data_IF_912839912162
#
_entry.id   IF_912839912162
#
_cell.length_a   1.000
_cell.length_b   1.000
_cell.length_c   1.000
_cell.angle_alpha   90.00
_cell.angle_beta   90.00
_cell.angle_gamma   90.00
#
_symmetry.space_group_name_H-M   'P 1'
#
loop_
_entity.id
_entity.type
_entity.pdbx_description
1 polymer ?
#
# COMPACT_ATOMS: atom_id res chain seq x y z
N UNK A 1 4.30 20.14 -18.14
CA UNK A 1 5.52 19.36 -17.95
C UNK A 1 5.25 17.73 -17.51
N UNK A 2 5.43 16.96 -18.60
CA UNK A 2 5.77 15.46 -18.44
C UNK A 2 5.70 14.91 -17.78
N UNK A 3 5.02 14.15 -16.47
CA UNK A 3 5.30 12.90 -16.02
C UNK A 3 5.82 12.00 -16.62
N UNK A 4 7.44 11.87 -16.47
CA UNK A 4 8.25 10.45 -17.10
C UNK A 4 8.23 9.44 -16.17
N UNK A 5 7.80 8.38 -16.37
CA UNK A 5 7.61 7.62 -14.96
C UNK A 5 8.78 6.67 -14.71
N UNK A 6 9.09 6.49 -13.82
CA UNK A 6 10.58 5.89 -13.39
C UNK A 6 10.84 4.20 -13.95
N UNK A 7 10.76 3.98 -15.46
CA UNK A 7 11.24 3.18 -15.63
C UNK A 7 12.49 2.67 -15.85
N UNK A 8 13.31 1.99 -14.81
CA UNK A 8 14.66 1.47 -14.82
C UNK A 8 14.91 0.40 -15.62
N UNK A 9 15.92 0.91 -16.43
CA UNK A 9 16.49 -0.16 -17.84
C UNK A 9 16.13 0.12 -19.33
N UNK A 10 17.01 0.14 -20.27
CA UNK A 10 17.14 0.17 -21.15
C UNK A 10 16.31 1.25 -22.00
N UNK A 11 17.17 2.42 -22.88
CA UNK A 11 17.50 2.70 -23.76
C UNK A 11 17.61 4.91 -24.08
N UNK A 12 18.32 5.04 -23.19
CA UNK A 12 18.66 6.58 -23.94
C UNK A 12 19.64 5.97 -24.87
N UNK A 13 19.19 6.84 -26.24
CA UNK A 13 19.68 6.66 -27.52
C UNK A 13 21.05 7.54 -27.41
N UNK A 14 22.26 6.92 -28.34
CA UNK A 14 23.26 7.13 -28.70
C UNK A 14 23.91 8.97 -28.36
N UNK A 15 22.34 9.43 -29.17
CA UNK A 15 22.35 10.70 -29.43
C UNK A 15 21.93 11.64 -28.13
N UNK A 16 21.44 11.14 -27.20
CA UNK A 16 21.47 12.13 -25.70
C UNK A 16 23.22 11.86 -24.71
N UNK A 17 23.81 10.25 -25.19
CA UNK A 17 24.62 10.69 -24.44
C UNK A 17 26.04 11.64 -25.58
N UNK A 18 25.61 11.68 -26.47
CA UNK A 18 26.42 12.60 -27.73
C UNK A 18 26.38 14.00 -26.88
N UNK A 19 25.32 14.24 -26.70
CA UNK A 19 25.02 16.09 -26.20
C UNK A 19 25.07 15.81 -24.80
N UNK A 20 25.34 14.90 -24.15
CA UNK A 20 26.37 14.84 -22.52
C UNK A 20 27.48 14.86 -22.79
N UNK A 21 28.34 14.36 -23.26
CA UNK A 21 29.81 14.55 -23.61
C UNK A 21 30.33 15.85 -23.96
N UNK A 22 29.36 16.58 -24.65
CA UNK A 22 29.72 17.37 -25.38
C UNK A 22 29.28 18.59 -24.37
N UNK A 23 28.53 18.20 -23.45
CA UNK A 23 28.40 19.52 -22.56
C UNK A 23 29.17 19.33 -21.23
N UNK A 24 29.82 17.94 -20.38
CA UNK A 24 30.76 17.68 -19.98
C UNK A 24 32.56 18.22 -20.39
N UNK A 25 32.74 18.36 -21.58
CA UNK A 25 33.74 18.95 -21.85
C UNK A 25 33.67 20.16 -21.66
N UNK A 26 32.98 20.99 -22.01
CA UNK A 26 32.43 22.70 -22.23
C UNK A 26 32.53 22.81 -20.48
N UNK A 27 31.91 22.33 -19.85
CA UNK A 27 31.45 22.82 -17.92
C UNK A 27 32.82 21.80 -17.08
N UNK A 28 33.72 21.09 -17.83
CA UNK A 28 34.00 20.22 -16.74
C UNK A 28 33.41 19.65 -15.77
N UNK A 29 32.00 19.33 -15.73
CA UNK A 29 31.52 18.82 -14.28
C UNK A 29 30.53 17.07 -15.38
N UNK A 30 31.44 16.30 -14.29
CA UNK A 30 30.75 14.68 -15.19
C UNK A 30 29.46 14.65 -14.37
N UNK A 31 28.43 14.83 -15.36
CA UNK A 31 27.22 14.22 -15.26
C UNK A 31 26.93 12.86 -14.47
N UNK A 32 27.50 12.12 -15.01
CA UNK A 32 27.50 11.08 -14.04
C UNK A 32 27.49 10.77 -12.72
N UNK A 33 28.45 11.74 -12.22
CA UNK A 33 28.63 11.91 -10.53
C UNK A 33 27.43 13.18 -10.06
N UNK A 34 26.22 13.44 -10.84
CA UNK A 34 25.01 14.02 -10.52
C UNK A 34 23.80 12.90 -9.88
N UNK A 35 23.98 12.06 -10.35
CA UNK A 35 23.08 10.78 -10.18
C UNK A 35 23.27 10.12 -9.10
N UNK A 36 24.38 10.02 -8.43
CA UNK A 36 24.91 9.58 -7.02
C UNK A 36 24.91 10.64 -6.31
N UNK A 37 24.27 10.15 -4.69
CA UNK A 37 24.05 11.22 -3.51
C UNK A 37 23.04 12.21 -3.48
N UNK A 38 21.48 11.74 -4.09
CA UNK A 38 20.47 11.32 -3.63
C UNK A 38 19.95 10.94 -2.39
N UNK A 39 20.11 10.39 -1.29
CA UNK A 39 19.53 9.90 -0.33
C UNK A 39 18.11 9.42 -0.93
N UNK A 40 18.08 8.12 -0.87
CA UNK A 40 16.92 8.01 -1.26
C UNK A 40 15.78 7.83 -0.09
N UNK A 41 14.97 9.25 0.38
CA UNK A 41 14.15 9.19 1.62
C UNK A 41 13.56 7.68 1.77
N UNK A 42 14.15 6.93 2.66
CA UNK A 42 13.30 5.58 2.87
C UNK A 42 12.05 5.98 3.62
N UNK A 43 11.10 4.87 2.42
CA UNK A 43 9.73 4.61 2.40
C UNK A 43 9.16 3.97 3.39
N UNK A 44 8.44 4.15 3.62
CA UNK A 44 7.48 2.91 4.56
C UNK A 44 6.09 2.91 4.64
N UNK A 45 5.86 1.56 4.85
CA UNK A 45 4.36 0.99 5.30
C UNK A 45 4.13 1.14 6.30
N UNK A 46 2.98 1.53 6.86
CA UNK A 46 2.64 1.76 8.07
C UNK A 46 1.27 1.14 8.62
N UNK A 47 0.97 0.38 8.92
CA UNK A 47 -0.60 -0.11 9.84
C UNK A 47 -0.71 0.28 10.76
N UNK A 48 -1.73 0.97 11.07
CA UNK A 48 -3.02 1.87 12.44
C UNK A 48 -3.34 0.53 12.55
N UNK A 49 -3.98 0.40 13.97
CA UNK A 49 -4.92 -0.67 14.38
C UNK A 49 -5.52 0.14 15.70
N UNK A 50 -6.86 0.56 15.73
CA UNK A 50 -7.86 0.68 16.75
C UNK A 50 -8.91 -0.34 16.93
N UNK A 51 -8.77 -0.66 18.06
CA UNK A 51 -9.88 -1.78 18.61
C UNK A 51 -11.05 -0.84 19.12
N UNK A 52 -12.60 -1.92 19.23
CA UNK A 52 -13.54 -0.71 19.40
C UNK A 52 -13.70 -0.32 20.88
N UNK A 53 -13.22 -0.87 21.72
CA UNK A 53 -12.89 0.02 23.23
C UNK A 53 -11.82 0.91 23.31
N UNK A 54 -11.17 0.85 22.17
CA UNK A 54 -10.12 1.95 22.06
C UNK A 54 -10.81 3.32 21.43
N UNK A 55 -11.89 3.56 20.50
CA UNK A 55 -12.60 4.12 20.11
C UNK A 55 -13.68 4.71 20.83
N UNK A 56 -13.98 3.88 21.56
CA UNK A 56 -15.05 4.37 22.78
C UNK A 56 -14.07 5.42 23.44
N UNK A 57 -14.85 6.09 23.84
CA UNK A 57 -14.63 7.74 25.02
C UNK A 57 -14.51 8.71 23.50
N UNK A 58 -14.38 8.29 21.99
CA UNK A 58 -13.81 9.87 21.23
C UNK A 58 -15.38 10.16 21.12
N UNK A 59 -16.48 11.54 21.19
CA UNK A 59 -17.09 11.68 21.27
C UNK A 59 -17.84 11.63 19.84
N UNK A 60 -17.13 11.89 18.79
CA UNK A 60 -17.76 11.92 17.07
C UNK A 60 -17.67 10.58 16.83
N UNK A 61 -16.67 9.85 17.47
CA UNK A 61 -16.70 8.40 16.80
C UNK A 61 -17.56 7.90 17.34
N UNK A 62 -17.91 7.93 18.90
CA UNK A 62 -19.29 7.74 19.66
C UNK A 62 -20.80 8.04 18.51
N UNK A 63 -20.13 8.94 18.26
CA UNK A 63 -22.03 9.35 17.89
C UNK A 63 -21.98 9.15 16.31
N UNK A 64 -20.71 8.94 15.48
CA UNK A 64 -20.52 8.65 14.12
C UNK A 64 -21.22 6.39 14.53
N UNK A 65 -20.58 5.99 15.16
CA UNK A 65 -20.84 4.49 15.25
C UNK A 65 -22.26 4.15 15.86
N UNK A 66 -22.71 5.40 16.64
CA UNK A 66 -24.29 5.38 17.41
C UNK A 66 -25.32 5.29 15.71
N UNK A 67 -24.55 6.08 14.59
CA UNK A 67 -25.95 6.13 13.29
C UNK A 67 -25.43 4.82 12.71
N UNK A 68 -24.08 4.35 12.32
CA UNK A 68 -23.79 3.18 11.41
C UNK A 68 -23.22 2.47 11.99
N UNK A 69 -23.90 0.86 11.79
CA UNK A 69 -23.11 -0.15 11.54
C UNK A 69 -21.20 -0.88 11.30
N UNK A 70 -21.19 0.70 9.96
CA UNK A 70 -19.67 0.42 9.47
C UNK A 70 -19.92 1.47 8.53
N UNK A 71 -18.61 2.30 8.30
CA UNK A 71 -18.27 3.13 7.31
C UNK A 71 -16.87 2.94 6.96
N UNK A 72 -17.04 2.73 5.32
CA UNK A 72 -15.84 2.22 4.58
C UNK A 72 -15.53 3.50 3.58
N UNK A 73 -14.49 4.05 3.78
CA UNK A 73 -13.43 4.68 2.57
C UNK A 73 -13.33 3.61 1.69
N UNK A 74 -14.02 3.80 0.48
CA UNK A 74 -13.27 3.44 -0.45
C UNK A 74 -12.54 4.10 -1.73
N UNK A 75 -12.23 5.10 -1.21
CA UNK A 75 -11.74 6.23 -2.14
C UNK A 75 -11.72 7.69 -1.63
N UNK A 76 -10.61 8.24 -2.33
CA UNK A 76 -10.66 9.80 -2.34
C UNK A 76 -10.45 10.54 -3.65
N UNK A 77 -11.99 11.12 -3.69
CA UNK A 77 -12.27 11.92 -4.62
C UNK A 77 -11.36 12.96 -4.87
N UNK A 78 -11.11 14.11 -4.00
CA UNK A 78 -10.50 15.11 -3.54
C UNK A 78 -9.34 14.80 -2.68
N UNK A 79 -8.29 15.77 -2.28
CA UNK A 79 -7.49 15.95 -0.84
C UNK A 79 -7.01 17.75 -1.22
N UNK A 80 -7.70 18.03 -0.20
CA UNK A 80 -7.46 19.90 -0.44
C UNK A 80 -6.88 20.09 1.20
N UNK A 81 -6.33 20.94 1.50
CA UNK A 81 -5.55 21.52 2.88
C UNK A 81 -6.78 21.32 3.91
N UNK A 82 -8.00 22.21 3.52
CA UNK A 82 -8.94 22.03 4.97
C UNK A 82 -9.85 20.45 4.87
N UNK A 83 -9.98 19.99 3.96
CA UNK A 83 -10.80 18.52 3.54
C UNK A 83 -10.41 17.49 3.03
N UNK A 84 -11.50 16.43 3.01
CA UNK A 84 -11.30 15.36 1.80
C UNK A 84 -12.48 14.85 1.63
N UNK A 85 -12.61 14.92 -0.19
CA UNK A 85 -13.92 14.22 -0.52
C UNK A 85 -13.63 12.79 -0.35
N UNK A 86 -14.45 11.71 -0.22
CA UNK A 86 -14.31 10.36 -0.24
C UNK A 86 -15.49 10.03 -0.60
N UNK A 87 -15.42 8.79 -1.59
CA UNK A 87 -16.43 7.52 -1.87
C UNK A 87 -16.10 6.91 -0.63
N UNK A 88 -17.74 6.64 0.22
CA UNK A 88 -17.75 6.06 1.15
C UNK A 88 -18.86 4.63 0.74
N UNK A 89 -18.75 3.61 1.53
CA UNK A 89 -19.96 2.69 1.42
C UNK A 89 -20.29 2.60 3.28
N UNK A 90 -21.46 2.88 3.76
CA UNK A 90 -21.70 3.03 4.77
C UNK A 90 -23.04 2.01 5.20
N UNK A 91 -23.14 1.47 6.35
CA UNK A 91 -24.56 0.35 6.63
C UNK A 91 -24.93 1.21 7.65
N UNK A 92 -26.16 2.20 7.54
CA UNK A 92 -27.21 2.67 8.79
C UNK A 92 -27.62 1.77 9.19
N UNK A 93 -27.82 2.28 10.64
CA UNK A 93 -28.70 1.38 11.39
C UNK A 93 -29.72 1.46 11.45
N UNK A 94 -30.25 0.39 12.02
CA UNK A 94 -31.90 0.57 12.28
C UNK A 94 -32.85 1.47 12.94
N UNK A 95 -33.36 2.35 12.10
CA UNK A 95 -34.02 4.02 12.91
C UNK A 95 -33.05 5.14 13.23
N UNK A 96 -32.07 4.86 12.23
CA UNK A 96 -31.16 6.20 11.77
C UNK A 96 -31.25 6.65 10.67
N UNK A 97 -30.81 7.56 10.17
CA UNK A 97 -31.16 8.66 8.96
C UNK A 97 -29.74 8.46 8.74
N UNK A 98 -29.72 8.35 7.36
CA UNK A 98 -28.26 8.98 6.28
C UNK A 98 -27.96 10.28 6.77
N UNK A 99 -28.96 11.56 6.76
CA UNK A 99 -28.90 13.03 7.29
C UNK A 99 -28.11 13.12 8.72
N UNK A 100 -28.32 12.55 9.51
CA UNK A 100 -27.38 12.30 10.79
C UNK A 100 -25.86 12.67 10.61
N UNK A 101 -25.58 12.24 9.81
CA UNK A 101 -24.23 12.05 9.59
C UNK A 101 -23.31 13.32 9.48
N UNK A 102 -24.39 14.54 8.67
CA UNK A 102 -24.16 15.76 8.61
C UNK A 102 -24.24 16.58 10.05
N UNK A 103 -25.02 15.87 11.04
CA UNK A 103 -25.24 16.53 12.40
C UNK A 103 -23.36 16.58 12.87
N UNK A 104 -22.75 15.98 12.45
CA UNK A 104 -20.93 15.71 13.00
C UNK A 104 -20.27 16.99 12.66
N UNK A 105 -19.44 17.22 13.51
CA UNK A 105 -18.61 18.41 13.22
C UNK A 105 -17.68 18.31 11.80
N UNK A 106 -17.35 16.59 11.82
CA UNK A 106 -16.35 16.68 11.06
C UNK A 106 -16.53 15.45 9.44
N UNK A 107 -17.71 15.44 9.28
CA UNK A 107 -18.30 14.90 8.13
C UNK A 107 -19.39 15.61 7.31
N UNK A 108 -19.56 15.97 5.52
CA UNK A 108 -21.08 16.61 5.46
C UNK A 108 -20.98 15.48 4.33
N UNK A 109 -22.49 15.04 4.19
CA UNK A 109 -23.04 14.02 3.03
C UNK A 109 -22.92 15.39 1.99
N UNK A 110 -22.76 14.72 0.82
CA UNK A 110 -22.73 15.50 -0.35
C UNK A 110 -23.74 15.03 -1.19
N UNK A 111 -23.32 13.80 -1.79
CA UNK A 111 -24.23 13.21 -3.06
C UNK A 111 -24.34 11.44 -2.07
N UNK A 112 -25.87 11.24 -2.49
CA UNK A 112 -25.76 9.52 -2.70
C UNK A 112 -25.85 9.27 -3.97
N UNK A 113 -25.15 8.26 -4.18
CA UNK A 113 -25.07 7.38 -5.45
C UNK A 113 -25.96 6.49 -5.81
N UNK A 114 -25.82 5.25 -4.19
CA UNK A 114 -26.48 4.25 -4.30
C UNK A 114 -27.26 3.85 -3.01
N UNK A 115 -28.13 3.04 -2.85
CA UNK A 115 -28.35 2.18 -2.03
C UNK A 115 -29.00 1.01 -2.53
N UNK A 116 -28.70 -0.10 -1.62
CA UNK A 116 -28.64 -1.64 -1.71
C UNK A 116 -28.85 -2.11 -0.44
N UNK A 117 -29.53 -3.85 -0.38
CA UNK A 117 -29.17 -5.02 0.92
C UNK A 117 -28.28 -4.42 1.77
N UNK A 118 -26.93 -3.86 0.93
CA UNK A 118 -25.48 -4.20 1.80
C UNK A 118 -24.96 -2.72 1.94
N UNK A 119 -25.40 -2.07 1.55
CA UNK A 119 -25.20 -0.21 2.68
C UNK A 119 -26.00 0.70 1.07
N UNK A 120 -25.06 1.73 2.20
CA UNK A 120 -25.80 3.10 0.90
C UNK A 120 -23.63 3.22 0.38
N UNK A 121 -23.76 3.63 -0.63
CA UNK A 121 -22.47 4.33 -1.52
C UNK A 121 -23.08 6.36 -1.71
N UNK A 122 -21.84 6.69 -0.84
CA UNK A 122 -21.91 8.23 -0.86
C UNK A 122 -20.87 8.93 -1.08
N UNK A 123 -20.80 10.40 -1.51
CA UNK A 123 -19.93 11.37 -1.55
C UNK A 123 -20.19 12.09 0.01
N UNK A 124 -18.93 11.84 0.65
CA UNK A 124 -18.80 12.90 2.15
C UNK A 124 -17.32 13.61 1.42
N UNK A 125 -17.53 14.84 2.48
CA UNK A 125 -17.06 15.38 2.87
C UNK A 125 -15.92 15.67 4.10
N UNK A 126 -14.54 15.18 4.50
CA UNK A 126 -14.22 14.48 5.74
C UNK A 126 -13.16 15.99 5.91
N UNK A 127 -13.86 16.61 7.17
CA UNK A 127 -12.66 17.60 7.96
C UNK A 127 -12.11 17.57 8.74
N UNK A 128 -12.17 15.55 9.87
CA UNK A 128 -11.79 15.18 10.70
C UNK A 128 -9.88 15.57 10.99
N UNK A 129 -9.61 16.00 11.91
CA UNK A 129 -7.87 16.18 12.15
C UNK A 129 -6.66 15.24 11.83
N UNK A 130 -7.57 14.07 12.06
CA UNK A 130 -7.06 12.93 11.46
C UNK A 130 -6.61 12.87 9.93
N UNK A 131 -7.84 13.22 9.28
CA UNK A 131 -7.58 12.86 7.58
C UNK A 131 -6.56 14.45 7.08
N UNK A 132 -7.18 15.67 8.27
CA UNK A 132 -6.47 16.73 7.56
C UNK A 132 -5.19 17.01 7.62
N UNK A 133 -4.21 15.98 8.83
CA UNK A 133 -3.38 16.14 8.70
C UNK A 133 -2.53 14.92 8.16
N UNK A 134 -3.18 14.03 7.63
CA UNK A 134 -2.24 13.08 6.57
C UNK A 134 -2.25 13.59 5.23
N UNK A 135 -2.70 14.65 4.57
CA UNK A 135 -2.94 15.69 3.58
C UNK A 135 -1.63 17.10 3.58
N UNK A 136 -1.89 17.31 5.00
CA UNK A 136 -0.81 18.40 5.30
C UNK A 136 0.69 18.26 5.24
N UNK A 137 1.07 16.95 5.64
CA UNK A 137 1.78 15.98 5.84
C UNK A 137 2.24 15.18 4.28
N UNK A 138 2.56 16.18 3.41
CA UNK A 138 3.60 16.15 1.81
C UNK A 138 4.19 15.13 2.60
N UNK A 139 3.85 14.17 1.16
CA UNK A 139 4.56 12.44 1.11
C UNK A 139 3.76 11.71 1.97
N UNK A 140 3.00 11.50 2.42
CA UNK A 140 1.91 10.73 3.01
C UNK A 140 0.99 10.10 2.00
N UNK A 141 1.00 8.67 2.02
CA UNK A 141 -0.28 8.21 0.81
C UNK A 141 -1.50 7.49 2.06
N UNK A 142 -2.86 7.87 1.97
CA UNK A 142 -3.64 6.67 2.65
C UNK A 142 -4.04 5.76 1.76
N UNK A 143 -4.02 4.78 2.10
CA UNK A 143 -4.58 3.71 0.99
C UNK A 143 -5.91 2.88 1.20
N UNK A 144 -6.99 3.42 0.52
CA UNK A 144 -8.34 2.66 0.49
C UNK A 144 -8.35 1.38 0.16
N UNK A 145 -9.27 0.50 0.14
CA UNK A 145 -10.03 0.67 1.19
C UNK A 145 -9.71 0.71 3.36
N UNK A 146 -10.45 1.96 3.64
CA UNK A 146 -10.26 1.63 5.34
C UNK A 146 -12.12 2.12 5.42
N UNK A 147 -11.89 1.53 6.59
CA UNK A 147 -13.52 1.77 8.00
C UNK A 147 -13.34 2.01 9.17
N UNK A 148 -14.13 2.08 9.84
CA UNK A 148 -14.70 1.62 11.37
C UNK A 148 -15.84 0.83 11.00
N UNK A 149 -15.70 -0.11 11.88
CA UNK A 149 -16.69 -0.87 11.81
C UNK A 149 -17.37 -1.31 13.59
N UNK A 150 -18.33 -1.64 14.14
CA UNK A 150 -18.35 -1.90 15.42
C UNK A 150 -18.21 -2.85 15.79
N UNK A 151 -17.66 -3.80 15.28
CA UNK A 151 -16.73 -5.76 15.67
C UNK A 151 -15.47 -5.33 15.44
N UNK A 152 -14.38 -4.82 14.52
CA UNK A 152 -13.46 -5.00 13.99
C UNK A 152 -12.64 -3.67 14.54
N UNK A 153 -13.33 -2.66 14.73
CA UNK A 153 -12.75 -1.50 14.51
C UNK A 153 -12.12 -0.29 13.57
N UNK A 154 -11.04 0.35 13.68
CA UNK A 154 -10.50 0.97 12.64
C UNK A 154 -9.31 -0.20 12.20
N UNK A 155 -9.24 -0.01 11.09
CA UNK A 155 -7.53 -0.25 10.51
C UNK A 155 -8.04 0.62 8.93
N UNK A 156 -6.55 1.17 9.14
CA UNK A 156 -5.85 1.68 7.53
C UNK A 156 -3.96 1.73 7.69
N UNK A 157 -4.25 1.50 6.23
CA UNK A 157 -2.39 1.50 5.63
C UNK A 157 -2.46 3.16 4.97
N UNK A 158 -1.24 3.25 5.40
CA UNK A 158 -0.30 4.74 5.07
C UNK A 158 0.99 4.13 4.22
N UNK A 159 1.01 4.77 3.22
CA UNK A 159 2.75 4.74 2.87
C UNK A 159 3.09 5.93 2.66
N UNK A 160 4.43 6.36 3.04
CA UNK A 160 5.19 7.75 3.07
C UNK A 160 6.44 7.60 3.33
N UNK A 161 7.29 8.75 3.03
CA UNK A 161 8.69 9.28 3.29
C UNK A 161 8.78 8.97 5.12
N UNK A 162 9.97 8.28 5.35
CA UNK A 162 10.11 8.49 6.79
C UNK A 162 10.12 9.41 7.75
N UNK A 163 10.51 10.83 7.05
CA UNK A 163 10.18 11.98 8.07
C UNK A 163 8.48 12.03 8.18
N UNK A 164 7.96 12.02 7.35
CA UNK A 164 6.60 13.12 7.10
C UNK A 164 5.83 11.36 8.11
N UNK A 165 6.02 10.38 7.87
CA UNK A 165 5.62 9.48 8.47
C UNK A 165 5.78 9.46 10.23
N UNK A 166 6.73 10.13 10.69
CA UNK A 166 7.05 10.57 12.06
C UNK A 166 5.93 11.12 12.45
N UNK A 167 6.01 12.34 11.40
CA UNK A 167 5.40 13.17 12.12
C UNK A 167 3.99 12.72 12.36
N UNK A 168 3.35 12.21 11.19
CA UNK A 168 1.93 11.92 11.31
C UNK A 168 1.41 10.93 12.27
N UNK A 169 3.02 9.91 12.74
CA UNK A 169 2.45 9.04 14.12
C UNK A 169 2.41 9.80 15.38
N UNK A 170 3.56 11.02 15.41
CA UNK A 170 3.25 11.86 16.51
C UNK A 170 2.10 13.22 16.83
N UNK A 171 1.52 13.19 15.73
CA UNK A 171 0.12 13.56 15.69
C UNK A 171 -1.07 12.45 16.05
N UNK A 172 -1.12 11.36 15.49
CA UNK A 172 -1.75 10.33 15.89
C UNK A 172 -2.00 9.91 17.28
N UNK A 173 -0.99 9.60 17.51
CA UNK A 173 -0.78 9.32 19.09
C UNK A 173 -1.70 10.11 20.07
N UNK A 174 -1.45 11.67 19.33
CA UNK A 174 -2.19 12.73 20.67
C UNK A 174 -3.50 12.75 20.35
N UNK A 175 -3.91 12.68 19.00
CA UNK A 175 -5.23 13.00 18.61
C UNK A 175 -6.35 11.65 18.92
N UNK A 176 -5.62 10.48 18.70
CA UNK A 176 -6.58 9.07 18.46
C UNK A 176 -5.38 8.54 18.61
N UNK A 177 -5.08 7.95 19.76
CA UNK A 177 -3.53 6.81 19.95
C UNK A 177 -4.01 5.54 19.90
N UNK A 178 -3.67 4.55 18.72
CA UNK A 178 -3.50 3.35 18.13
C UNK A 178 -3.43 2.49 19.35
N UNK A 179 -4.12 0.67 19.18
CA UNK A 179 -3.60 -0.11 19.92
C UNK A 179 -2.39 -0.63 19.36
N UNK A 180 -2.51 -0.76 17.93
CA UNK A 180 -1.68 -1.09 17.39
C UNK A 180 -0.68 -0.38 16.58
N UNK A 181 0.18 -0.32 16.08
CA UNK A 181 1.67 -0.13 15.03
C UNK A 181 2.37 -0.52 14.17
N UNK A 182 2.44 -1.36 12.76
CA UNK A 182 3.24 -1.92 12.36
C UNK A 182 4.00 -1.11 11.29
N UNK A 183 5.51 -0.78 11.68
CA UNK A 183 5.96 -0.13 10.46
C UNK A 183 7.22 -1.38 9.48
N UNK A 184 6.65 -1.09 8.27
CA UNK A 184 7.56 -1.50 7.33
C UNK A 184 8.29 -0.85 6.58
N UNK A 185 9.61 -1.35 6.53
CA UNK A 185 10.27 -0.37 5.43
C UNK A 185 10.57 -0.61 4.55
N UNK A 186 9.68 0.06 2.99
CA UNK A 186 9.98 0.05 1.39
C UNK A 186 10.87 -0.23 1.40
N UNK A 187 12.22 -1.29 0.81
CA UNK A 187 13.69 -1.16 0.29
C UNK A 187 13.16 -1.46 -0.96
N UNK A 188 13.48 -0.76 -1.96
CA UNK A 188 13.60 -0.50 -3.25
C UNK A 188 14.61 -1.43 -3.88
N UNK A 189 14.27 -2.37 -4.76
CA UNK A 189 15.11 -3.25 -5.82
C UNK A 189 14.09 -4.49 -5.15
N UNK A 190 14.13 -5.27 -6.88
CA UNK A 190 13.61 -6.55 -6.72
C UNK A 190 14.03 -7.72 -7.02
N UNK A 191 15.14 -7.48 -5.57
CA UNK A 191 16.42 -8.14 -4.99
C UNK A 191 15.68 -9.06 -3.82
N UNK A 192 14.69 -8.49 -3.39
CA UNK A 192 14.06 -8.92 -1.78
C UNK A 192 12.74 -9.15 -1.61
N UNK A 193 12.23 -9.60 -2.11
CA UNK A 193 10.83 -10.09 -2.46
C UNK A 193 11.03 -12.07 -2.42
N UNK A 194 12.17 -12.37 -2.29
CA UNK A 194 12.27 -14.30 -2.40
C UNK A 194 13.93 -14.20 -1.04
N UNK A 195 14.16 -13.02 -0.25
CA UNK A 195 14.86 -13.34 0.93
C UNK A 195 15.05 -14.30 2.04
N UNK A 196 13.23 -14.72 1.85
CA UNK A 196 12.96 -15.98 2.81
C UNK A 196 13.02 -17.01 2.24
N UNK A 197 13.49 -17.13 0.58
CA UNK A 197 13.98 -18.95 0.30
C UNK A 197 15.50 -18.35 0.27
N UNK A 198 16.49 -19.84 0.08
CA UNK A 198 17.39 -20.24 -0.14
C UNK A 198 17.95 -19.65 -1.58
N UNK A 199 19.09 -19.88 -1.88
CA UNK A 199 19.40 -19.43 -3.05
C UNK A 199 19.25 -20.52 -3.98
N UNK A 200 19.21 -21.43 -3.92
CA UNK A 200 18.68 -22.59 -4.43
C UNK A 200 17.33 -22.98 -4.76
N UNK A 201 16.46 -22.60 -3.52
CA UNK A 201 15.24 -22.61 -3.54
C UNK A 201 14.67 -21.65 -4.80
N UNK A 202 15.40 -20.38 -4.49
CA UNK A 202 14.86 -19.53 -5.52
C UNK A 202 15.33 -19.43 -7.23
N UNK A 203 16.46 -20.25 -7.17
CA UNK A 203 16.90 -20.45 -8.54
C UNK A 203 15.62 -21.62 -8.93
N UNK A 204 15.93 -22.68 -8.22
CA UNK A 204 14.91 -23.94 -8.86
C UNK A 204 13.35 -23.34 -9.13
N UNK A 205 12.58 -22.60 -8.61
CA UNK A 205 11.60 -21.75 -8.42
C UNK A 205 11.53 -21.03 -9.39
N UNK A 206 12.06 -19.83 -9.58
CA UNK A 206 12.88 -18.91 -10.82
C UNK A 206 12.61 -19.70 -11.96
N UNK A 207 12.89 -21.15 -11.96
CA UNK A 207 13.27 -21.78 -13.46
C UNK A 207 11.67 -22.60 -13.84
N UNK A 208 10.80 -23.14 -12.55
CA UNK A 208 10.13 -23.46 -13.24
C UNK A 208 9.14 -22.50 -13.65
N UNK A 209 9.02 -21.50 -12.97
CA UNK A 209 7.75 -20.13 -13.45
C UNK A 209 8.21 -19.48 -15.01
N UNK A 210 9.92 -19.66 -15.10
CA UNK A 210 10.14 -19.29 -16.54
C UNK A 210 10.29 -20.19 -17.51
N UNK A 211 9.93 -21.39 -17.34
CA UNK A 211 9.75 -22.07 -18.26
C UNK A 211 8.14 -22.42 -18.19
N UNK A 212 7.28 -22.03 -18.21
CA UNK A 212 5.87 -21.96 -17.35
C UNK A 212 5.35 -23.21 -16.17
N UNK A 213 6.51 -23.96 -15.72
CA UNK A 213 5.69 -25.54 -15.61
C UNK A 213 4.39 -25.28 -14.86
N UNK A 214 4.37 -24.06 -13.87
CA UNK A 214 2.85 -23.90 -13.76
C UNK A 214 1.84 -23.41 -14.14
N UNK A 215 1.76 -23.55 -15.50
CA UNK A 215 0.69 -23.14 -16.90
C UNK A 215 -0.13 -24.29 -16.43
N UNK A 216 -1.61 -23.75 -17.31
CA UNK A 216 -2.59 -24.61 -17.71
C UNK A 216 -1.96 -25.05 -19.04
N UNK A 217 -2.13 -27.01 -18.72
CA UNK A 217 -1.62 -27.38 -20.58
C UNK A 217 0.33 -27.50 -20.17
N UNK A 218 0.54 -27.28 -19.90
CA UNK A 218 2.45 -27.09 -19.11
C UNK A 218 3.01 -28.91 -19.67
N UNK A 219 3.38 -28.92 -20.65
CA UNK A 219 4.58 -29.77 -21.02
C UNK A 219 5.49 -29.77 -20.36
N UNK A 220 6.06 -28.72 -19.46
CA UNK A 220 7.31 -28.45 -18.78
C UNK A 220 6.99 -30.02 -17.49
N UNK A 221 8.13 -30.84 -18.01
CA UNK A 221 8.25 -31.98 -16.69
C UNK A 221 9.91 -31.74 -15.33
N UNK A 222 9.35 -32.06 -14.02
CA UNK A 222 10.64 -31.57 -13.21
C UNK A 222 11.57 -32.56 -13.88
N UNK A 223 11.80 -33.68 -14.69
CA UNK A 223 12.85 -34.19 -15.52
C UNK A 223 13.56 -33.02 -16.26
N UNK A 224 12.85 -32.22 -16.75
CA UNK A 224 13.97 -31.21 -17.92
C UNK A 224 13.95 -30.11 -17.22
N UNK A 225 13.22 -29.48 -15.87
CA UNK A 225 14.30 -28.85 -15.40
C UNK A 225 15.21 -29.71 -14.10
N UNK A 226 15.44 -30.49 -14.13
CA UNK A 226 16.25 -31.21 -13.22
C UNK A 226 17.58 -31.60 -14.05
N UNK A 227 17.16 -32.08 -15.88
CA UNK A 227 18.21 -32.27 -16.42
C UNK A 227 18.81 -30.44 -16.72
N UNK A 228 18.40 -29.34 -16.99
CA UNK A 228 18.84 -27.92 -16.92
C UNK A 228 18.96 -27.76 -15.81
N UNK A 229 19.60 -27.85 -14.64
CA UNK A 229 20.05 -27.76 -13.21
C UNK A 229 21.46 -28.57 -13.25
N UNK A 230 21.74 -29.84 -13.85
CA UNK A 230 22.23 -30.60 -13.44
C UNK A 230 22.02 -31.18 -12.07
N UNK A 231 21.05 -31.73 -11.56
CA UNK A 231 20.62 -32.57 -10.19
C UNK A 231 20.12 -33.34 -10.40
N UNK A 232 19.42 -34.31 -9.29
CA UNK A 232 18.46 -34.98 -9.49
C UNK A 232 17.40 -34.73 -9.31
N UNK A 233 16.34 -35.81 -10.13
CA UNK A 233 14.84 -35.19 -10.43
C UNK A 233 14.45 -35.52 -8.67
N UNK A 234 14.81 -35.73 -7.90
CA UNK A 234 14.14 -35.82 -6.30
C UNK A 234 14.55 -34.75 -5.69
N UNK A 235 16.13 -34.57 -5.68
CA UNK A 235 16.37 -32.73 -5.36
C UNK A 235 15.60 -32.08 -5.71
N UNK A 236 15.60 -31.83 -7.33
CA UNK A 236 14.79 -30.31 -7.85
C UNK A 236 13.33 -30.57 -7.06
N UNK A 237 12.64 -31.66 -6.78
CA UNK A 237 11.76 -31.90 -6.51
C UNK A 237 11.32 -31.60 -5.18
N UNK A 238 12.40 -31.48 -3.96
CA UNK A 238 12.21 -31.35 -2.95
C UNK A 238 12.66 -29.92 -2.65
N UNK A 239 13.52 -29.36 -3.93
CA UNK A 239 13.58 -27.62 -3.45
C UNK A 239 12.25 -27.06 -4.12
N UNK A 240 11.75 -27.40 -5.09
CA UNK A 240 10.32 -26.73 -5.53
C UNK A 240 9.09 -27.31 -4.44
N UNK A 241 9.01 -27.76 -3.91
CA UNK A 241 8.07 -28.46 -2.51
C UNK A 241 8.69 -27.04 -1.40
N UNK A 242 9.62 -27.21 -1.11
CA UNK A 242 10.41 -26.13 -0.15
C UNK A 242 10.07 -24.76 -0.03
N UNK A 243 10.30 -24.02 -1.35
CA UNK A 243 10.47 -22.88 -1.64
C UNK A 243 8.36 -22.91 -1.89
N UNK A 244 7.57 -23.61 -3.00
CA UNK A 244 6.12 -23.39 -2.43
C UNK A 244 5.71 -23.14 -1.00
N UNK A 245 6.29 -24.19 -0.45
CA UNK A 245 5.93 -23.96 0.78
C UNK A 245 6.24 -22.68 1.63
N UNK A 246 6.83 -21.98 1.74
CA UNK A 246 7.29 -20.54 1.81
C UNK A 246 6.24 -19.84 1.55
N UNK A 247 6.74 -19.66 0.08
CA UNK A 247 5.96 -19.01 -0.69
C UNK A 247 4.54 -18.63 -0.22
N UNK A 248 3.65 -19.64 0.14
CA UNK A 248 2.81 -19.54 0.10
C UNK A 248 2.48 -19.64 1.68
N UNK A 249 3.14 -19.43 2.71
CA UNK A 249 2.97 -19.26 3.82
C UNK A 249 3.55 -17.53 3.82
N UNK A 250 4.23 -17.07 3.10
CA UNK A 250 4.72 -16.03 2.95
C UNK A 250 3.41 -14.85 2.40
N UNK A 251 2.72 -15.53 1.00
CA UNK A 251 1.61 -14.91 0.76
C UNK A 251 0.14 -14.57 1.71
N UNK A 252 -0.03 -15.48 2.68
CA UNK A 252 -0.94 -15.98 3.50
C UNK A 252 -0.79 -14.88 4.45
N UNK A 253 0.42 -14.73 5.18
CA UNK A 253 1.19 -13.90 6.09
C UNK A 253 0.75 -12.23 5.36
N UNK A 254 1.04 -11.99 4.25
CA UNK A 254 1.05 -10.80 3.35
C UNK A 254 -0.20 -10.03 3.41
N UNK A 255 -1.79 -11.28 3.58
CA UNK A 255 -2.76 -10.76 3.57
C UNK A 255 -3.82 -10.87 5.15
N UNK A 256 -3.09 -11.10 6.00
CA UNK A 256 -3.13 -10.45 7.13
C UNK A 256 -2.31 -9.35 8.21
#
# INVERSE_FOLDING_TARGET
MVVMQCNRGHLMSRFVWSRIRIFEKHTGTRVGNYIEKRTCKAMRKVLLRWKVSSLSGIDEIDTLMGICERIEVLGHLSTESDGVTQLVELKIKEGRELSEISELHSFEVLEKHEEDESGILVSIRCTHPLAISAVELSNIYVYPPYGIDSKNGLEFRIFGISSSIRSFLEFVRTVMPPDTISVQTIKNGSEKSLDFLTEKQREVLELAVRRGYYEDGSEVTLKQLADQLGIARSTIGEHLKRAESEVVKKAISDFN
#
